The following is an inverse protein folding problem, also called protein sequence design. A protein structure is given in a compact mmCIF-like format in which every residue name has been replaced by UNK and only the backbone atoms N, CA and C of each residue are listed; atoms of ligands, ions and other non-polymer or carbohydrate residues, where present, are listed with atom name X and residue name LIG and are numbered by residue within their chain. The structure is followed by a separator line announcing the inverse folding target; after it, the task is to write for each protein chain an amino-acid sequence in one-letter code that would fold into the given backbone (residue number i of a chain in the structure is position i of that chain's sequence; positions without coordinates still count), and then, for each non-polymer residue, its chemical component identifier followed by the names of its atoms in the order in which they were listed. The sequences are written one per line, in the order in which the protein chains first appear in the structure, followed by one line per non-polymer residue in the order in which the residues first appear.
data_IF_737209556778
#
_entry.id   IF_737209556778
#
_cell.length_a   1.000
_cell.length_b   1.000
_cell.length_c   1.000
_cell.angle_alpha   90.00
_cell.angle_beta   90.00
_cell.angle_gamma   90.00
#
_symmetry.space_group_name_H-M   'P 1'
#
loop_
_entity.id
_entity.type
_entity.pdbx_description
1 polymer ?
#
# COMPACT_ATOMS: atom_id res chain seq x y z
N UNK A 1 -3.71 -18.28 -18.70
CA UNK A 1 -2.61 -18.34 -19.30
C UNK A 1 -2.52 -20.07 -20.21
N UNK A 2 -1.32 -20.43 -20.90
CA UNK A 2 -1.16 -21.96 -21.32
C UNK A 2 -0.56 -22.39 -20.41
N UNK A 3 -0.74 -23.42 -20.04
CA UNK A 3 0.27 -23.79 -19.41
C UNK A 3 1.89 -24.02 -19.72
N UNK A 4 2.02 -23.91 -21.26
CA UNK A 4 2.78 -24.04 -21.94
C UNK A 4 3.96 -22.83 -21.91
N UNK A 5 2.85 -21.61 -21.84
CA UNK A 5 3.71 -20.33 -21.72
C UNK A 5 4.43 -20.49 -20.85
N UNK A 6 3.75 -20.90 -19.05
CA UNK A 6 4.31 -20.08 -18.01
C UNK A 6 5.58 -21.44 -17.62
N UNK A 7 5.64 -22.66 -18.55
CA UNK A 7 7.03 -23.49 -18.22
C UNK A 7 7.89 -22.82 -18.98
N UNK A 8 8.14 -21.87 -19.82
CA UNK A 8 9.07 -21.53 -20.61
C UNK A 8 10.33 -20.50 -19.51
N UNK A 9 9.43 -20.21 -18.16
CA UNK A 9 10.36 -19.81 -16.91
C UNK A 9 9.96 -20.64 -16.02
N UNK A 10 11.29 -21.78 -15.98
CA UNK A 10 10.97 -22.33 -14.50
C UNK A 10 11.38 -22.08 -13.01
N UNK A 11 12.49 -20.83 -13.38
CA UNK A 11 12.66 -19.74 -11.93
C UNK A 11 11.49 -19.32 -11.43
N UNK A 12 10.75 -18.95 -12.27
CA UNK A 12 9.51 -17.94 -12.10
C UNK A 12 8.06 -19.07 -11.47
N UNK A 13 8.05 -20.25 -12.30
CA UNK A 13 7.02 -21.40 -12.36
C UNK A 13 7.48 -21.65 -11.08
N UNK A 14 8.47 -22.31 -10.60
CA UNK A 14 8.94 -23.09 -9.48
C UNK A 14 8.61 -22.08 -7.65
N UNK A 15 8.74 -20.71 -8.32
CA UNK A 15 8.16 -19.46 -7.27
C UNK A 15 6.78 -19.59 -7.27
N UNK A 16 5.92 -20.08 -8.31
CA UNK A 16 4.18 -19.74 -7.77
C UNK A 16 3.72 -20.90 -8.34
N UNK A 17 4.08 -22.21 -8.39
CA UNK A 17 3.85 -23.06 -8.77
C UNK A 17 2.36 -23.79 -7.24
N UNK A 18 3.27 -23.67 -6.42
CA UNK A 18 2.03 -24.06 -5.78
C UNK A 18 0.43 -22.88 -5.33
N UNK A 19 0.43 -22.04 -5.96
CA UNK A 19 -0.65 -20.66 -5.58
C UNK A 19 -1.21 -20.86 -7.05
N UNK A 20 -0.88 -21.29 -8.05
CA UNK A 20 -1.03 -21.11 -9.54
C UNK A 20 -2.97 -22.12 -9.38
N UNK A 21 -4.21 -21.35 -9.63
CA UNK A 21 -5.43 -21.77 -9.93
C UNK A 21 -5.31 -22.74 -11.47
N UNK A 22 -5.23 -23.88 -11.39
CA UNK A 22 -5.69 -24.21 -12.94
C UNK A 22 -7.08 -24.85 -13.31
N UNK A 23 -7.28 -24.14 -14.38
CA UNK A 23 -8.52 -24.54 -15.45
C UNK A 23 -8.44 -25.58 -16.61
N UNK A 24 -8.70 -26.98 -15.80
CA UNK A 24 -8.75 -28.29 -16.67
C UNK A 24 -9.91 -28.91 -17.42
N UNK A 25 -10.64 -28.07 -17.05
CA UNK A 25 -12.05 -27.92 -17.81
C UNK A 25 -12.75 -27.19 -18.34
N UNK A 26 -13.47 -26.46 -19.71
CA UNK A 26 -14.14 -25.63 -19.85
C UNK A 26 -15.23 -25.87 -20.80
N UNK A 27 -16.76 -25.45 -21.07
CA UNK A 27 -17.24 -25.93 -21.49
C UNK A 27 -18.24 -27.41 -22.04
N UNK A 28 -17.78 -28.30 -20.65
CA UNK A 28 -18.79 -29.38 -20.65
C UNK A 28 -17.13 -30.34 -20.80
N UNK A 29 -15.80 -30.10 -21.26
CA UNK A 29 -15.05 -31.08 -21.91
C UNK A 29 -14.13 -30.83 -21.25
N UNK A 30 -12.96 -31.74 -21.26
CA UNK A 30 -11.61 -31.51 -20.57
C UNK A 30 -10.83 -30.90 -21.70
N UNK A 31 -9.97 -29.71 -21.09
CA UNK A 31 -8.89 -29.19 -21.98
C UNK A 31 -8.05 -29.96 -22.44
N UNK A 32 -7.43 -30.14 -23.83
CA UNK A 32 -6.14 -30.18 -24.37
C UNK A 32 -4.89 -30.04 -23.33
N UNK A 33 -4.71 -28.57 -23.11
CA UNK A 33 -3.49 -28.40 -22.56
C UNK A 33 -4.38 -27.07 -21.08
N UNK A 34 -3.79 -27.49 -19.74
CA UNK A 34 -4.23 -26.83 -18.98
C UNK A 34 -4.21 -25.28 -18.79
N UNK A 35 -4.99 -24.19 -18.63
CA UNK A 35 -5.14 -22.95 -18.42
C UNK A 35 -4.69 -22.61 -16.80
N UNK A 36 -3.92 -22.12 -16.53
CA UNK A 36 -3.52 -21.17 -15.16
C UNK A 36 -4.38 -19.87 -15.58
N UNK A 37 -5.22 -19.51 -14.33
CA UNK A 37 -5.72 -18.26 -13.70
C UNK A 37 -4.16 -17.58 -13.48
N UNK A 38 -4.47 -16.43 -14.14
CA UNK A 38 -2.77 -15.45 -13.95
C UNK A 38 -3.00 -15.02 -12.68
N UNK A 39 -1.82 -16.00 -12.06
CA UNK A 39 -1.44 -15.42 -10.46
C UNK A 39 -0.09 -14.35 -10.63
N UNK A 40 0.20 -13.63 -12.04
CA UNK A 40 0.94 -12.26 -12.24
C UNK A 40 1.04 -11.99 -13.73
N UNK A 41 1.81 -11.34 -13.84
CA UNK A 41 1.25 -11.02 -15.81
C UNK A 41 3.07 -10.84 -16.36
N UNK A 42 3.86 -11.15 -15.56
CA UNK A 42 5.03 -10.87 -16.50
C UNK A 42 5.34 -11.57 -17.31
N UNK A 43 4.90 -13.06 -18.01
CA UNK A 43 4.64 -14.25 -18.38
C UNK A 43 3.65 -13.79 -19.75
N UNK A 44 2.80 -13.02 -19.69
CA UNK A 44 2.24 -13.31 -20.63
C UNK A 44 2.09 -11.53 -21.44
N UNK A 45 3.18 -10.54 -20.90
CA UNK A 45 2.91 -9.53 -21.09
C UNK A 45 4.31 -9.24 -21.90
N UNK A 46 5.71 -10.49 -21.03
CA UNK A 46 6.76 -10.72 -22.01
C UNK A 46 6.02 -11.46 -23.33
N UNK A 47 5.37 -12.09 -23.43
CA UNK A 47 4.91 -12.84 -24.61
C UNK A 47 4.24 -11.62 -25.78
N UNK A 48 3.33 -10.90 -25.01
CA UNK A 48 2.65 -9.89 -25.89
C UNK A 48 3.47 -8.85 -26.39
N UNK A 49 4.67 -8.49 -25.81
CA UNK A 49 5.30 -6.94 -26.35
C UNK A 49 6.40 -7.79 -27.62
N UNK A 50 6.58 -9.04 -27.61
CA UNK A 50 7.52 -9.68 -28.28
C UNK A 50 7.74 -8.64 -29.80
N UNK A 51 5.94 -8.96 -30.09
CA UNK A 51 6.11 -8.16 -31.34
C UNK A 51 6.08 -6.29 -31.59
N UNK A 52 6.02 -5.63 -30.77
CA UNK A 52 6.15 -4.10 -30.07
C UNK A 52 7.43 -4.09 -30.41
N UNK A 53 8.33 -4.52 -29.94
CA UNK A 53 9.63 -3.68 -29.87
C UNK A 53 10.42 -4.42 -30.84
N UNK A 54 10.80 -3.38 -31.21
CA UNK A 54 11.35 -3.85 -32.56
C UNK A 54 12.97 -2.98 -33.03
N UNK A 55 12.71 -2.31 -32.47
CA UNK A 55 14.09 -1.13 -32.34
C UNK A 55 14.09 -0.07 -31.27
N UNK A 56 15.14 0.34 -30.93
CA UNK A 56 15.47 1.47 -29.56
C UNK A 56 14.48 2.20 -29.56
N UNK A 57 14.04 2.95 -30.79
CA UNK A 57 12.98 3.66 -30.92
C UNK A 57 11.29 3.70 -30.34
N UNK A 58 11.05 2.72 -30.05
CA UNK A 58 10.20 1.79 -29.02
C UNK A 58 9.93 1.63 -27.93
N UNK A 59 11.23 2.12 -27.61
CA UNK A 59 12.06 2.15 -25.89
C UNK A 59 11.90 3.70 -24.95
N UNK A 60 11.60 3.84 -23.85
CA UNK A 60 11.05 2.72 -23.21
C UNK A 60 9.75 2.49 -23.46
N UNK A 61 8.71 1.37 -23.31
CA UNK A 61 7.98 0.45 -23.58
C UNK A 61 7.25 0.99 -21.41
N UNK A 62 6.46 1.48 -21.60
CA UNK A 62 5.91 2.21 -20.44
C UNK A 62 4.12 1.54 -20.40
N UNK A 63 4.26 0.44 -19.44
CA UNK A 63 2.78 -0.44 -19.20
C UNK A 63 1.94 -0.37 -17.77
N UNK A 64 0.97 0.32 -17.67
CA UNK A 64 -0.04 -0.12 -16.44
C UNK A 64 -1.37 -0.72 -16.77
N UNK A 65 -1.48 -1.49 -15.94
CA UNK A 65 -2.74 -2.09 -15.53
C UNK A 65 -3.16 -1.91 -14.09
N UNK A 66 -4.52 -1.79 -14.57
CA UNK A 66 -5.68 -2.18 -13.30
C UNK A 66 -6.12 -3.70 -13.30
N UNK A 67 -6.17 -4.22 -13.06
CA UNK A 67 -6.39 -5.59 -12.91
C UNK A 67 -6.26 -7.08 -11.94
N UNK A 68 -6.83 -7.86 -12.36
CA UNK A 68 -7.03 -8.58 -10.96
C UNK A 68 -6.11 -10.12 -11.37
N UNK A 69 -5.97 -10.44 -9.95
CA UNK A 69 -4.97 -12.10 -10.19
C UNK A 69 -5.50 -13.15 -8.99
N UNK A 70 -5.22 -14.43 -8.93
CA UNK A 70 -5.41 -15.03 -8.66
C UNK A 70 -4.13 -15.67 -7.92
N UNK A 71 -4.40 -16.10 -6.32
CA UNK A 71 -3.12 -16.37 -6.10
C UNK A 71 -3.58 -17.80 -4.76
N UNK A 72 -3.76 -18.49 -5.12
CA UNK A 72 -4.27 -19.61 -4.11
C UNK A 72 -4.18 -19.60 -2.82
N UNK A 73 -4.75 -19.15 -2.10
CA UNK A 73 -4.24 -18.85 -0.48
C UNK A 73 -5.45 -19.80 0.22
N UNK A 74 -4.41 -20.79 1.31
CA UNK A 74 -5.05 -21.73 2.17
C UNK A 74 -5.83 -21.08 3.33
N UNK A 75 -4.81 -20.17 3.64
CA UNK A 75 -5.56 -19.04 4.64
C UNK A 75 -5.35 -17.59 4.28
N UNK A 76 -6.70 -17.63 3.86
CA UNK A 76 -7.00 -15.96 3.72
C UNK A 76 -7.67 -15.18 5.24
N UNK A 77 -7.50 -13.99 4.84
CA UNK A 77 -7.13 -12.81 5.64
C UNK A 77 -7.70 -11.92 5.01
N UNK A 78 -8.79 -11.45 5.21
CA UNK A 78 -9.55 -9.54 4.88
C UNK A 78 -8.88 -9.12 4.12
N UNK A 79 -8.44 -8.44 2.77
CA UNK A 79 -8.01 -7.08 2.44
C UNK A 79 -6.13 -8.05 2.20
N UNK A 80 -5.54 -8.70 3.12
CA UNK A 80 -4.26 -8.79 3.69
C UNK A 80 -3.90 -10.31 2.70
N UNK A 81 -4.69 -11.13 2.78
CA UNK A 81 -4.40 -12.41 1.72
C UNK A 81 -5.88 -13.08 1.04
N UNK A 82 -5.61 -12.70 0.41
CA UNK A 82 -6.68 -13.18 -0.78
C UNK A 82 -6.83 -14.36 -1.54
N UNK A 83 -7.53 -14.81 -2.04
CA UNK A 83 -6.88 -15.90 -2.80
C UNK A 83 -7.32 -15.08 -4.55
N UNK A 84 -7.86 -14.06 -4.81
CA UNK A 84 -8.21 -12.90 -5.87
C UNK A 84 -7.98 -11.92 -5.12
N UNK A 85 -6.97 -10.85 -5.94
CA UNK A 85 -7.68 -9.56 -4.95
C UNK A 85 -7.17 -8.51 -6.83
N UNK A 86 -7.63 -7.31 -6.56
CA UNK A 86 -7.78 -6.31 -7.19
C UNK A 86 -5.94 -5.63 -7.16
N UNK A 87 -4.73 -5.25 -8.19
CA UNK A 87 -4.39 -4.13 -8.14
C UNK A 87 -3.58 -3.80 -9.23
N UNK A 88 -2.96 -2.40 -9.09
CA UNK A 88 -2.03 -2.10 -9.87
C UNK A 88 -0.91 -2.78 -9.95
N UNK A 89 -0.21 -2.88 -11.55
CA UNK A 89 0.80 -3.58 -11.80
C UNK A 89 1.37 -2.72 -12.74
N UNK A 90 2.75 -2.51 -12.75
CA UNK A 90 3.70 -2.05 -14.25
C UNK A 90 4.34 -2.85 -14.50
N UNK A 91 4.59 -2.98 -15.90
CA UNK A 91 5.77 -3.95 -17.04
C UNK A 91 6.13 -2.83 -17.79
N UNK A 92 7.26 -2.72 -17.99
CA UNK A 92 8.23 -1.98 -18.58
C UNK A 92 9.44 -2.35 -19.19
N UNK A 93 10.03 -2.09 -20.15
CA UNK A 93 10.90 -2.53 -20.83
C UNK A 93 11.92 -1.29 -21.18
N UNK A 94 13.44 -1.35 -21.66
CA UNK A 94 13.98 -0.62 -21.18
C UNK A 94 15.15 -0.75 -22.29
N UNK A 95 16.39 0.05 -23.11
CA UNK A 95 17.21 -0.53 -23.77
C UNK A 95 18.67 -0.41 -22.81
N UNK A 96 18.59 -0.04 -21.51
CA UNK A 96 19.98 -0.25 -20.61
C UNK A 96 19.11 -0.14 -19.29
N UNK A 97 20.31 -0.92 -18.76
CA UNK A 97 20.21 -1.69 -17.21
C UNK A 97 19.63 -0.37 -16.56
N UNK A 98 20.56 0.96 -16.53
CA UNK A 98 20.24 2.34 -15.75
C UNK A 98 19.22 2.57 -16.30
N UNK A 99 18.80 2.92 -17.76
CA UNK A 99 17.11 3.11 -18.12
C UNK A 99 15.98 2.42 -16.92
N UNK A 100 16.43 0.73 -16.67
CA UNK A 100 15.21 0.13 -15.99
C UNK A 100 15.47 0.09 -14.39
N UNK A 101 16.94 0.78 -13.80
CA UNK A 101 17.14 0.94 -12.67
C UNK A 101 16.22 2.28 -12.09
N UNK A 102 16.12 3.16 -12.95
CA UNK A 102 15.72 4.68 -12.51
C UNK A 102 14.24 4.51 -12.86
N UNK A 103 13.43 3.46 -13.24
CA UNK A 103 12.24 3.09 -13.57
C UNK A 103 11.65 2.04 -12.52
N UNK A 104 12.89 1.27 -11.81
CA UNK A 104 12.59 0.69 -10.42
C UNK A 104 12.36 1.63 -9.54
N UNK A 105 13.52 2.83 -9.17
CA UNK A 105 13.35 3.47 -8.14
C UNK A 105 11.94 4.47 -8.50
N UNK A 106 11.56 5.09 -9.39
CA UNK A 106 10.25 5.58 -9.37
C UNK A 106 9.12 5.06 -9.48
N UNK A 107 8.99 3.92 -9.77
CA UNK A 107 7.53 3.06 -9.49
C UNK A 107 8.04 2.79 -7.36
N UNK A 108 8.80 2.60 -6.47
CA UNK A 108 9.31 2.46 -5.76
C UNK A 108 8.88 3.75 -4.64
N UNK A 109 9.40 4.99 -5.62
CA UNK A 109 8.94 6.37 -4.55
C UNK A 109 7.52 6.79 -4.78
N UNK A 110 6.89 5.99 -6.22
CA UNK A 110 5.51 6.19 -6.28
C UNK A 110 4.41 5.08 -5.47
N UNK A 111 4.98 4.84 -4.62
CA UNK A 111 4.33 4.11 -3.41
C UNK A 111 4.56 4.57 -2.06
N UNK A 112 6.04 4.83 -2.01
CA UNK A 112 6.21 5.34 -0.44
C UNK A 112 4.88 6.85 -0.90
N UNK A 113 5.11 7.44 -2.01
CA UNK A 113 4.05 8.33 -1.38
C UNK A 113 2.59 8.36 -1.68
N UNK A 114 2.41 7.13 -2.21
CA UNK A 114 0.96 6.67 -1.75
C UNK A 114 0.63 6.31 -0.61
N UNK A 115 1.59 5.71 0.26
CA UNK A 115 1.58 5.04 1.30
C UNK A 115 1.51 6.57 2.59
N UNK A 116 2.54 7.32 2.06
CA UNK A 116 2.60 8.43 3.30
C UNK A 116 1.89 9.48 3.08
N UNK A 117 1.82 9.86 1.91
CA UNK A 117 0.74 11.30 1.74
C UNK A 117 -0.53 11.02 1.64
N UNK A 118 -1.26 10.11 0.73
CA UNK A 118 -2.29 9.04 0.74
C UNK A 118 -3.28 8.85 2.02
N UNK A 119 -2.23 7.60 2.43
CA UNK A 119 -2.81 6.88 3.36
C UNK A 119 -2.64 7.19 4.77
N UNK A 120 -1.77 8.25 5.22
CA UNK A 120 -0.78 8.82 6.05
C UNK A 120 0.40 6.89 6.77
N UNK A 121 0.86 6.34 6.04
CA UNK A 121 1.34 5.27 6.74
C UNK A 121 2.74 5.33 6.64
N UNK A 122 3.17 5.35 7.33
CA UNK A 122 5.20 5.39 7.07
C UNK A 122 5.83 4.57 6.83
N UNK A 123 6.13 4.41 5.82
CA UNK A 123 7.15 3.15 5.15
C UNK A 123 8.52 3.07 5.52
N UNK A 124 9.19 2.10 5.48
CA UNK A 124 10.57 1.80 5.18
C UNK A 124 10.99 1.00 4.21
N UNK A 125 11.66 1.61 3.08
CA UNK A 125 12.71 1.57 1.61
C UNK A 125 13.44 0.54 1.78
N UNK A 126 13.55 -0.58 1.27
CA UNK A 126 14.70 -1.22 1.29
C UNK A 126 15.33 -2.06 -0.03
N UNK A 127 15.96 -3.12 0.19
CA UNK A 127 16.20 -4.04 -0.86
C UNK A 127 15.63 -5.44 -0.13
N UNK A 128 15.29 -6.39 -0.82
CA UNK A 128 14.79 -7.63 -0.50
C UNK A 128 16.22 -8.62 -0.34
N UNK A 129 16.21 -9.41 0.63
CA UNK A 129 17.30 -10.35 0.99
C UNK A 129 17.18 -11.00 -0.84
N UNK A 130 18.45 -11.99 -0.98
CA UNK A 130 17.92 -13.00 -2.42
C UNK A 130 17.07 -14.01 -1.92
N UNK A 131 16.76 -14.23 -1.45
CA UNK A 131 15.26 -15.58 -0.46
C UNK A 131 14.23 -15.01 -0.78
N UNK A 132 14.33 -13.82 -0.31
CA UNK A 132 13.11 -12.94 -0.77
C UNK A 132 12.41 -11.73 -1.52
N UNK A 133 13.55 -12.08 -2.75
CA UNK A 133 13.17 -11.37 -4.09
C UNK A 133 12.74 -12.34 -5.12
N UNK A 134 11.49 -11.50 -5.66
CA UNK A 134 10.88 -11.87 -6.58
C UNK A 134 11.38 -12.88 -7.95
N UNK A 135 10.85 -14.36 -7.90
CA UNK A 135 11.16 -15.16 -8.84
C UNK A 135 11.53 -14.48 -10.48
N UNK A 136 12.44 -14.81 -10.73
CA UNK A 136 12.95 -14.45 -12.29
C UNK A 136 12.80 -13.00 -12.26
N UNK A 137 13.18 -11.96 -10.98
CA UNK A 137 14.03 -10.79 -11.19
C UNK A 137 15.85 -10.96 -10.19
N UNK A 138 16.69 -9.85 -11.16
CA UNK A 138 17.76 -9.95 -10.22
C UNK A 138 17.47 -9.18 -9.23
N UNK A 139 16.90 -8.10 -8.54
CA UNK A 139 16.79 -7.45 -7.40
C UNK A 139 15.14 -7.24 -7.16
N UNK A 140 14.92 -6.86 -6.26
CA UNK A 140 13.36 -6.20 -5.69
C UNK A 140 13.96 -5.27 -4.83
N UNK A 141 13.13 -4.58 -4.65
CA UNK A 141 12.90 -3.20 -3.63
C UNK A 141 11.25 -3.10 -3.11
N UNK A 142 11.10 -3.17 -2.01
CA UNK A 142 10.14 -2.82 -1.24
C UNK A 142 9.51 -1.94 -0.14
N UNK A 143 8.59 -1.31 0.41
CA UNK A 143 8.49 -0.82 1.08
C UNK A 143 7.42 -1.77 1.95
N UNK A 144 8.17 -1.41 3.21
CA UNK A 144 7.42 -2.00 4.60
C UNK A 144 6.80 -1.76 5.66
N UNK A 145 5.87 -1.54 6.01
CA UNK A 145 4.54 -0.69 6.92
C UNK A 145 4.32 -1.41 8.21
N UNK A 146 4.96 -0.95 9.94
CA UNK A 146 4.38 -1.50 10.88
C UNK A 146 2.87 -1.43 11.15
N UNK A 147 1.98 -2.50 11.44
CA UNK A 147 0.78 -2.56 11.77
C UNK A 147 0.67 -2.13 13.37
N UNK A 148 -0.41 -1.81 13.86
CA UNK A 148 -0.31 -1.61 15.23
C UNK A 148 -0.75 -3.47 15.84
N UNK A 149 -0.47 -4.31 15.68
CA UNK A 149 -0.64 -5.51 16.23
C UNK A 149 1.12 -5.84 16.22
N UNK A 150 2.06 -4.71 15.54
CA UNK A 150 3.33 -4.93 15.22
C UNK A 150 3.98 -5.46 14.15
N UNK A 151 3.38 -6.15 13.67
CA UNK A 151 3.66 -7.16 12.35
C UNK A 151 4.10 -6.38 11.43
N UNK A 152 4.91 -6.43 10.49
CA UNK A 152 5.01 -6.20 8.93
C UNK A 152 4.12 -6.52 8.08
N UNK A 153 3.68 -5.35 7.36
CA UNK A 153 3.22 -5.54 5.88
C UNK A 153 3.95 -4.88 4.64
N UNK A 154 4.15 -5.86 4.05
CA UNK A 154 4.78 -5.50 2.58
C UNK A 154 3.25 -4.73 2.17
N UNK A 155 3.78 -3.36 1.73
CA UNK A 155 2.65 -2.24 1.16
C UNK A 155 3.40 -2.40 -0.21
N UNK A 156 4.25 -2.53 -1.26
CA UNK A 156 4.17 -2.03 -2.57
C UNK A 156 6.11 -3.11 -2.60
N UNK A 157 6.13 -3.41 -3.94
CA UNK A 157 7.61 -4.39 -4.35
C UNK A 157 7.45 -3.38 -6.14
N UNK A 158 8.94 -2.90 -6.30
CA UNK A 158 9.67 -3.12 -7.30
C UNK A 158 10.62 -3.79 -8.05
N UNK A 159 10.75 -4.63 -9.09
CA UNK A 159 11.33 -5.70 -9.53
C UNK A 159 12.24 -4.77 -10.72
N UNK A 160 13.77 -5.51 -10.52
CA UNK A 160 14.23 -5.82 -11.37
C UNK A 160 14.43 -6.69 -12.08
N UNK A 161 13.60 -7.08 -13.36
CA UNK A 161 13.84 -7.79 -13.95
C UNK A 161 14.56 -8.52 -14.69
N UNK A 162 15.94 -7.25 -15.04
CA UNK A 162 16.92 -7.50 -16.01
C UNK A 162 16.36 -8.14 -17.66
N UNK A 163 17.39 -8.97 -17.81
CA UNK A 163 16.87 -9.64 -19.48
C UNK A 163 16.07 -10.86 -19.18
N UNK A 164 16.09 -11.53 -18.24
CA UNK A 164 15.61 -12.58 -17.84
C UNK A 164 14.10 -13.25 -18.54
N UNK A 165 13.38 -12.26 -18.23
CA UNK A 165 11.94 -12.25 -19.44
C UNK A 165 11.95 -12.19 -20.66
N UNK A 166 12.95 -11.32 -20.84
CA UNK A 166 13.40 -10.80 -22.28
C UNK A 166 13.91 -12.16 -22.95
N UNK A 167 14.85 -12.81 -22.43
CA UNK A 167 15.73 -13.71 -22.99
C UNK A 167 14.89 -15.17 -23.01
N UNK A 168 13.97 -15.20 -22.30
CA UNK A 168 13.08 -16.35 -21.96
C UNK A 168 11.78 -16.19 -23.20
N UNK A 169 11.57 -14.98 -23.13
CA UNK A 169 10.19 -15.06 -24.48
C UNK A 169 11.32 -14.73 -25.89
N UNK A 170 12.62 -14.51 -26.03
CA UNK A 170 13.41 -14.29 -27.16
C UNK A 170 12.55 -12.70 -27.47
N UNK A 171 12.37 -11.66 -26.80
CA UNK A 171 12.10 -10.47 -27.11
C UNK A 171 13.70 -9.66 -27.50
N UNK A 172 14.12 -9.43 -28.48
CA UNK A 172 14.87 -8.61 -28.91
C UNK A 172 14.67 -7.33 -29.57
N UNK A 173 15.42 -6.02 -29.63
CA UNK A 173 15.32 -4.73 -30.60
C UNK A 173 16.86 -4.83 -31.28
N UNK A 174 17.00 -3.72 -32.17
CA UNK A 174 17.63 -3.30 -32.68
C UNK A 174 18.25 -2.00 -32.11
N UNK A 175 19.10 -1.65 -31.56
CA UNK A 175 19.77 -0.88 -30.97
C UNK A 175 20.59 0.09 -31.57
N UNK A 176 21.02 1.71 -31.01
CA UNK A 176 21.68 2.53 -32.15
C UNK A 176 22.99 2.25 -33.31
N UNK A 177 23.48 0.96 -32.61
CA UNK A 177 24.02 0.35 -33.77
C UNK A 177 24.25 -0.42 -34.76
N UNK A 178 23.05 -1.44 -34.70
CA UNK A 178 21.81 -1.96 -35.71
C UNK A 178 22.86 -3.39 -35.04
N UNK A 179 23.12 -3.83 -33.72
CA UNK A 179 22.70 -5.19 -32.97
C UNK A 179 21.82 -5.42 -32.76
N UNK A 180 21.40 -6.82 -32.18
CA UNK A 180 20.13 -7.41 -31.41
C UNK A 180 20.77 -7.72 -30.43
N UNK A 181 19.99 -6.85 -29.47
CA UNK A 181 19.67 -6.66 -28.18
C UNK A 181 18.72 -7.17 -27.36
N UNK A 182 18.47 -7.73 -26.05
CA UNK A 182 17.48 -8.03 -25.45
C UNK A 182 16.92 -6.78 -24.54
N UNK A 183 16.14 -6.07 -24.36
CA UNK A 183 15.71 -5.06 -23.47
C UNK A 183 15.99 -5.63 -21.65
N UNK A 184 15.83 -4.64 -21.16
CA UNK A 184 16.12 -4.64 -19.77
C UNK A 184 14.42 -4.58 -19.10
N UNK A 185 14.31 -5.41 -18.28
CA UNK A 185 12.51 -5.13 -17.68
C UNK A 185 12.53 -4.75 -16.61
N UNK A 186 11.45 -4.25 -16.01
CA UNK A 186 11.04 -4.44 -15.04
C UNK A 186 9.24 -4.17 -14.54
N UNK A 187 9.02 -4.82 -13.31
CA UNK A 187 7.98 -4.48 -13.01
C UNK A 187 7.88 -3.80 -11.65
N UNK A 188 6.60 -4.15 -11.46
CA UNK A 188 5.91 -3.12 -10.03
C UNK A 188 4.68 -3.34 -9.59
N UNK A 189 4.25 -3.74 -8.39
CA UNK A 189 2.76 -4.07 -7.96
C UNK A 189 2.39 -3.31 -6.67
N UNK A 190 1.18 -2.88 -6.50
CA UNK A 190 0.42 -2.33 -5.35
C UNK A 190 -0.92 -3.29 -5.36
N UNK A 191 -1.24 -3.43 -4.17
CA UNK A 191 -2.82 -4.22 -3.97
C UNK A 191 -3.79 -3.28 -3.78
N UNK A 192 -4.87 -3.97 -3.09
CA UNK A 192 -6.16 -3.59 -2.56
C UNK A 192 -5.82 -4.11 -0.61
N UNK A 193 -4.54 -5.20 -0.89
CA UNK A 193 -3.84 -5.44 0.55
C UNK A 193 -4.00 -3.59 1.40
N UNK A 194 -3.44 -2.57 0.55
CA UNK A 194 -3.34 -1.24 1.40
C UNK A 194 -4.64 -0.95 1.87
N UNK A 195 -6.07 -1.49 1.28
CA UNK A 195 -7.18 -0.91 2.16
C UNK A 195 -7.31 -1.49 3.53
N UNK A 196 -6.63 -2.73 3.65
CA UNK A 196 -6.55 -3.66 5.40
C UNK A 196 -5.39 -2.88 6.09
N UNK A 197 -4.13 -2.52 5.32
CA UNK A 197 -3.45 -1.49 6.14
C UNK A 197 -3.92 -0.58 6.27
N UNK A 198 -4.96 0.45 5.69
CA UNK A 198 -5.46 1.93 6.11
C UNK A 198 -5.77 1.33 7.51
N UNK A 199 -6.88 0.33 7.48
CA UNK A 199 -7.54 0.38 8.49
C UNK A 199 -7.38 -0.39 10.14
N UNK A 200 -5.92 -1.29 9.68
CA UNK A 200 -5.06 -1.68 10.80
C UNK A 200 -3.85 -0.76 10.99
N UNK A 201 -3.28 0.32 10.18
CA UNK A 201 -2.87 1.12 10.88
C UNK A 201 -3.52 2.57 11.70
N UNK A 202 -4.81 2.94 11.45
CA UNK A 202 -5.72 3.99 11.79
C UNK A 202 -6.73 3.66 12.64
N UNK A 203 -7.61 2.07 12.34
CA UNK A 203 -8.61 2.50 13.07
C UNK A 203 -8.61 2.21 14.12
N UNK A 204 -9.69 2.49 15.10
CA UNK A 204 -10.05 2.37 16.73
C UNK A 204 -11.73 1.61 16.82
N UNK A 205 -11.91 1.20 18.01
CA UNK A 205 -12.78 0.40 18.67
C UNK A 205 -14.25 1.46 18.03
N UNK A 206 -13.84 2.37 17.87
CA UNK A 206 -15.39 3.52 17.01
C UNK A 206 -15.66 2.90 15.72
N UNK A 207 -14.55 2.22 15.21
CA UNK A 207 -15.11 2.15 13.66
C UNK A 207 -13.56 2.57 12.80
N UNK A 208 -14.11 3.21 11.38
CA UNK A 208 -12.74 3.56 10.70
C UNK A 208 -12.11 4.89 11.20
N UNK A 209 -10.93 4.86 11.03
CA UNK A 209 -10.21 6.64 11.36
C UNK A 209 -9.62 6.28 9.89
N UNK A 210 -10.33 7.98 8.34
CA UNK A 210 -9.68 7.72 7.14
C UNK A 210 -8.71 8.83 7.33
N UNK A 211 -7.83 8.84 6.51
CA UNK A 211 -6.79 9.75 6.10
C UNK A 211 -7.56 11.23 5.09
N UNK A 212 -7.79 11.91 5.60
CA UNK A 212 -8.23 13.32 4.74
C UNK A 212 -8.08 12.74 3.40
N UNK A 213 -6.95 12.47 2.92
CA UNK A 213 -6.28 12.76 1.69
C UNK A 213 -7.54 11.30 0.51
N UNK A 214 -7.52 10.44 1.19
CA UNK A 214 -8.33 9.46 0.62
C UNK A 214 -9.40 8.92 1.07
N UNK A 215 -9.84 9.75 2.13
CA UNK A 215 -10.97 9.38 2.85
C UNK A 215 -12.45 9.91 1.49
N UNK A 216 -13.54 8.92 0.75
CA UNK A 216 -14.46 9.33 0.28
C UNK A 216 -15.53 10.20 0.42
N UNK A 217 -15.57 10.82 1.98
CA UNK A 217 -16.19 11.71 2.55
C UNK A 217 -15.10 12.14 3.72
N UNK A 218 -14.79 13.79 2.94
CA UNK A 218 -14.01 13.92 4.36
C UNK A 218 -14.41 15.13 5.34
N UNK A 219 -16.10 15.49 5.05
CA UNK A 219 -17.18 16.25 5.75
C UNK A 219 -18.06 15.42 5.76
N UNK A 220 -18.59 15.30 7.09
CA UNK A 220 -20.21 15.06 6.61
C UNK A 220 -20.43 16.61 7.11
N UNK A 221 -21.68 16.75 6.84
CA UNK A 221 -22.87 17.61 7.63
C UNK A 221 -24.62 17.40 8.30
N UNK A 222 -24.53 17.75 9.19
CA UNK A 222 -25.51 16.32 10.22
C UNK A 222 -26.42 17.85 10.91
N UNK A 223 -27.97 18.18 10.21
CA UNK A 223 -28.58 18.97 10.12
C UNK A 223 -28.92 18.86 11.45
N UNK A 224 -29.94 19.14 12.63
CA UNK A 224 -30.65 18.69 14.02
C UNK A 224 -31.72 19.69 14.20
N UNK A 225 -32.55 18.95 14.19
CA UNK A 225 -33.71 19.59 14.89
C UNK A 225 -34.81 18.42 14.86
N UNK A 226 -36.09 19.45 15.58
CA UNK A 226 -37.05 18.35 16.21
C UNK A 226 -38.79 19.03 15.59
N UNK A 227 -38.67 20.12 15.83
CA UNK A 227 -39.76 20.76 14.76
C UNK A 227 -39.94 21.63 13.27
N UNK A 228 -40.61 21.45 13.01
CA UNK A 228 -40.52 22.09 11.35
C UNK A 228 -40.01 22.92 11.54
N UNK A 229 -40.35 23.98 11.91
CA UNK A 229 -40.15 25.77 11.95
C UNK A 229 -38.58 25.55 12.34
N UNK A 230 -37.88 24.68 13.00
CA UNK A 230 -36.42 24.44 13.20
C UNK A 230 -35.87 23.88 12.19
N UNK A 231 -36.35 22.93 11.28
CA UNK A 231 -35.80 22.57 10.27
C UNK A 231 -35.86 23.19 9.19
N UNK A 232 -37.10 24.46 8.51
CA UNK A 232 -36.69 25.19 7.53
C UNK A 232 -35.45 26.01 7.51
N UNK A 233 -35.46 26.48 9.11
CA UNK A 233 -34.35 27.71 9.38
C UNK A 233 -32.89 27.00 9.24
N UNK A 234 -32.39 25.40 9.90
CA UNK A 234 -31.62 24.83 9.62
C UNK A 234 -31.44 24.79 8.01
N UNK A 235 -32.02 24.64 7.72
CA UNK A 235 -32.31 24.03 6.00
C UNK A 235 -31.23 25.24 4.82
N UNK A 236 -32.22 26.55 5.41
CA UNK A 236 -31.48 27.75 5.07
C UNK A 236 -30.05 27.77 5.51
N UNK A 237 -29.87 27.59 6.67
CA UNK A 237 -28.38 27.92 6.98
C UNK A 237 -27.34 26.48 6.02
N UNK A 238 -27.83 25.62 5.68
CA UNK A 238 -27.41 24.67 5.83
C UNK A 238 -27.11 24.85 4.09
N UNK A 239 -28.13 25.39 2.97
CA UNK A 239 -27.83 26.25 2.01
C UNK A 239 -26.72 26.73 1.65
N UNK A 240 -26.80 27.80 2.69
CA UNK A 240 -25.10 28.73 2.53
C UNK A 240 -24.54 27.87 2.90
N UNK A 241 -24.44 27.27 4.09
CA UNK A 241 -22.61 26.57 4.11
C UNK A 241 -22.58 24.90 2.91
N UNK A 242 -23.44 24.96 1.98
CA UNK A 242 -23.06 23.84 0.93
C UNK A 242 -22.20 24.83 -0.12
N UNK A 243 -23.40 25.99 -0.49
CA UNK A 243 -22.38 26.95 -1.39
C UNK A 243 -21.35 27.53 -1.27
N UNK A 244 -21.03 28.13 0.25
CA UNK A 244 -19.29 27.99 0.82
C UNK A 244 -17.92 26.92 0.51
N UNK A 245 -19.17 25.67 0.67
CA UNK A 245 -17.95 24.25 0.77
C UNK A 245 -18.05 24.07 -0.81
N UNK A 246 -18.36 24.17 -1.68
CA UNK A 246 -18.69 24.07 -3.01
C UNK A 246 -16.86 24.43 -3.82
N UNK A 247 -17.25 25.71 -3.66
CA UNK A 247 -15.73 26.45 -3.95
C UNK A 247 -14.37 25.92 -3.36
N UNK A 248 -14.47 24.64 -2.12
CA UNK A 248 -13.01 24.65 -1.41
C UNK A 248 -12.55 23.51 -1.91
N UNK A 249 -11.11 23.88 -2.33
CA UNK A 249 -9.97 23.14 -2.31
C UNK A 249 -8.99 22.59 -1.72
N UNK A 250 -9.14 21.20 -1.72
CA UNK A 250 -8.14 20.94 -0.74
C UNK A 250 -6.76 20.04 -1.60
N UNK A 251 -5.87 19.49 -0.84
CA UNK A 251 -4.90 19.08 -1.38
C UNK A 251 -5.37 17.48 -3.04
N UNK A 252 -5.96 17.23 -1.60
CA UNK A 252 -6.68 16.01 -2.95
C UNK A 252 -7.92 16.41 -3.80
N UNK A 253 -7.89 17.82 -4.36
CA UNK A 253 -8.82 18.09 -4.94
C UNK A 253 -10.40 18.89 -4.51
N UNK A 254 -11.41 19.20 -5.59
CA UNK A 254 -12.65 19.68 -4.48
C UNK A 254 -13.24 19.12 -3.21
N UNK A 255 -13.26 19.66 -2.62
CA UNK A 255 -14.09 18.79 -0.99
C UNK A 255 -14.86 18.05 -1.17
N UNK A 256 -14.60 16.63 -0.52
CA UNK A 256 -16.06 15.77 -0.47
C UNK A 256 -16.25 15.85 0.37
N UNK A 257 -17.69 16.27 0.29
CA UNK A 257 -18.73 16.42 1.62
C UNK A 257 -20.20 15.90 1.03
N UNK A 258 -20.97 15.22 2.49
CA UNK A 258 -22.08 15.01 2.46
C UNK A 258 -22.85 15.78 3.38
N UNK A 259 -24.07 16.04 3.09
CA UNK A 259 -25.39 16.48 4.09
C UNK A 259 -26.52 15.34 4.44
N UNK A 260 -26.23 14.86 5.17
CA UNK A 260 -27.20 13.81 6.32
C UNK A 260 -28.25 13.95 6.49
N UNK A 261 -29.43 14.14 5.61
CA UNK A 261 -30.95 14.65 5.60
C UNK A 261 -31.82 13.64 6.48
N UNK A 262 -31.26 11.85 6.38
CA UNK A 262 -31.95 11.14 6.84
C UNK A 262 -32.83 11.03 7.77
N UNK A 263 -33.72 10.78 8.17
CA UNK A 263 -35.00 11.22 9.45
C UNK A 263 -34.20 9.71 10.12
N UNK A 264 -33.49 10.33 10.86
CA UNK A 264 -32.74 9.44 11.94
C UNK A 264 -32.39 10.44 12.98
N UNK A 265 -32.05 9.69 14.57
CA UNK A 265 -31.76 10.69 15.41
C UNK A 265 -30.24 11.22 15.28
N UNK A 266 -29.87 11.90 15.74
CA UNK A 266 -28.60 12.70 15.63
C UNK A 266 -27.75 11.71 16.08
N UNK A 267 -27.99 11.54 16.89
CA UNK A 267 -26.71 10.23 17.77
C UNK A 267 -26.71 8.73 16.56
N UNK A 268 -27.62 8.50 15.86
CA UNK A 268 -27.85 7.56 14.91
C UNK A 268 -26.92 8.13 14.01
N UNK A 269 -26.73 9.27 13.70
CA UNK A 269 -26.02 10.02 12.61
C UNK A 269 -25.02 9.74 12.86
N UNK A 270 -24.24 10.23 14.14
CA UNK A 270 -23.16 10.42 14.76
C UNK A 270 -21.97 9.32 14.29
N UNK A 271 -23.20 8.21 15.05
CA UNK A 271 -22.33 7.24 14.63
C UNK A 271 -22.10 6.18 13.64
N UNK A 272 -22.99 6.38 12.54
CA UNK A 272 -22.98 5.70 11.23
C UNK A 272 -21.63 6.47 10.76
N UNK A 273 -21.24 8.30 11.10
CA UNK A 273 -20.25 8.61 10.39
C UNK A 273 -18.85 8.28 10.95
N UNK A 274 -19.03 8.42 12.15
CA UNK A 274 -18.25 7.86 13.21
C UNK A 274 -17.29 6.41 13.01
N UNK A 275 -18.42 5.38 12.69
CA UNK A 275 -18.72 3.91 11.85
C UNK A 275 -17.55 3.72 10.57
N UNK A 276 -17.92 4.69 9.56
CA UNK A 276 -17.62 4.95 8.52
C UNK A 276 -15.87 5.57 8.48
N UNK A 277 -15.45 6.59 9.44
CA UNK A 277 -14.02 7.03 9.97
C UNK A 277 -13.96 8.88 8.66
N UNK A 278 -15.29 9.01 8.82
CA UNK A 278 -15.39 10.41 8.06
C UNK A 278 -14.59 11.49 8.98
N UNK A 279 -13.48 12.03 8.21
CA UNK A 279 -12.57 12.75 9.48
C UNK A 279 -13.17 13.65 10.26
N UNK A 280 -14.20 14.94 9.52
CA UNK A 280 -14.82 15.96 10.25
C UNK A 280 -16.38 15.86 9.82
N UNK A 281 -16.94 15.99 11.06
CA UNK A 281 -18.63 16.61 11.24
C UNK A 281 -19.03 18.22 11.54
N UNK A 282 -19.32 18.25 11.07
CA UNK A 282 -20.29 20.23 11.27
C UNK A 282 -21.35 19.58 11.82
N UNK A 283 -22.09 19.59 12.68
CA UNK A 283 -23.43 19.69 13.55
C UNK A 283 -23.92 20.91 13.29
N UNK A 284 -25.29 20.99 12.72
CA UNK A 284 -25.87 22.53 12.41
C UNK A 284 -27.24 22.26 13.43
N UNK A 285 -28.04 23.07 14.19
CA UNK A 285 -29.28 22.93 15.09
C UNK A 285 -29.40 24.66 15.14
N UNK A 286 -30.73 24.64 15.55
CA UNK A 286 -31.61 25.95 15.37
C UNK A 286 -30.60 26.93 16.61
N UNK A 287 -30.00 26.27 17.31
CA UNK A 287 -29.30 27.38 18.17
C UNK A 287 -27.37 27.49 17.40
N UNK A 288 -27.21 27.18 16.44
CA UNK A 288 -26.14 27.33 15.93
C UNK A 288 -26.86 28.33 14.63
N UNK A 289 -28.03 27.99 14.78
CA UNK A 289 -28.37 28.89 13.11
C UNK A 289 -28.42 30.48 13.84
N UNK A 290 -29.30 30.22 14.93
CA UNK A 290 -29.11 31.77 15.99
C UNK A 290 -28.18 32.39 15.96
N UNK A 291 -26.65 31.91 16.51
CA UNK A 291 -25.28 32.72 16.23
C UNK A 291 -24.18 32.78 15.21
N UNK A 292 -25.13 32.46 13.94
CA UNK A 292 -24.19 32.09 12.69
C UNK A 292 -23.15 30.67 12.86
N UNK A 293 -23.23 30.31 13.30
CA UNK A 293 -21.98 29.11 14.08
C UNK A 293 -22.45 27.87 13.57
N UNK A 294 -21.28 26.93 13.59
CA UNK A 294 -21.74 25.24 13.29
C UNK A 294 -20.77 24.76 14.15
N UNK A 295 -21.26 23.53 15.18
CA UNK A 295 -20.42 22.78 15.70
C UNK A 295 -19.38 21.82 14.69
N UNK A 296 -18.01 21.92 14.68
CA UNK A 296 -17.01 21.01 14.27
C UNK A 296 -16.59 20.27 14.87
N UNK A 297 -17.12 18.45 14.49
CA UNK A 297 -16.11 17.61 15.20
C UNK A 297 -15.29 16.73 14.45
N UNK A 298 -13.92 16.73 14.88
CA UNK A 298 -13.22 16.06 14.98
C UNK A 298 -13.01 14.39 14.82
N UNK A 299 -13.23 13.27 14.10
CA UNK A 299 -12.81 11.66 13.81
C UNK A 299 -11.90 11.40 14.83
N UNK A 300 -10.77 11.77 14.74
CA UNK A 300 -9.07 11.57 15.02
C UNK A 300 -9.14 11.25 16.60
N UNK A 301 -9.70 12.81 17.75
CA UNK A 301 -9.55 12.59 19.14
C UNK A 301 -10.82 13.34 19.68
N UNK A 302 -11.82 13.12 18.99
CA UNK A 302 -13.63 13.85 19.26
C UNK A 302 -13.13 14.80 19.98
N UNK A 303 -12.43 16.20 19.50
CA UNK A 303 -12.24 17.70 19.63
C UNK A 303 -13.34 18.46 18.90
N UNK A 304 -14.59 19.15 20.18
CA UNK A 304 -15.72 19.59 19.36
C UNK A 304 -15.39 21.41 19.63
N UNK A 305 -15.73 22.12 18.06
CA UNK A 305 -15.37 23.44 18.68
C UNK A 305 -16.43 24.06 17.35
N UNK A 306 -17.00 25.27 18.45
CA UNK A 306 -17.65 26.14 17.78
C UNK A 306 -17.44 26.95 17.11
N UNK A 307 -17.63 27.18 15.67
CA UNK A 307 -16.90 28.34 14.59
C UNK A 307 -18.31 28.80 13.62
N UNK A 308 -18.19 30.03 13.46
CA UNK A 308 -18.59 30.80 12.20
C UNK A 308 -18.93 30.25 11.17
N UNK A 309 -19.85 30.11 10.56
CA UNK A 309 -19.58 29.32 9.35
C UNK A 309 -19.33 29.70 8.34
N UNK A 310 -19.06 30.66 8.24
CA UNK A 310 -17.77 31.47 7.32
C UNK A 310 -16.43 30.86 7.43
N UNK A 311 -16.12 31.15 9.04
CA UNK A 311 -14.80 30.68 8.97
C UNK A 311 -14.95 29.03 8.95
N UNK A 312 -15.81 28.15 8.83
CA UNK A 312 -15.70 26.94 8.54
C UNK A 312 -14.91 26.78 7.19
N UNK A 313 -15.60 26.96 6.02
CA UNK A 313 -15.13 26.84 4.70
C UNK A 313 -13.12 27.17 4.39
N UNK A 314 -13.49 28.38 5.31
CA UNK A 314 -12.21 29.04 5.10
C UNK A 314 -10.92 28.23 6.03
N UNK A 315 -11.13 28.10 7.19
CA UNK A 315 -10.34 26.70 7.80
C UNK A 315 -10.44 25.21 7.34
N UNK A 316 -11.64 24.69 6.84
CA UNK A 316 -11.49 23.06 6.15
C UNK A 316 -10.12 22.70 5.58
N UNK A 317 -9.43 23.13 4.26
CA UNK A 317 -8.67 22.81 4.09
C UNK A 317 -7.38 22.85 5.17
N UNK A 318 -7.06 23.44 5.75
CA UNK A 318 -5.61 23.61 6.80
C UNK A 318 -5.66 22.50 8.00
N UNK A 319 -7.42 22.41 8.29
CA UNK A 319 -7.56 21.56 9.44
C UNK A 319 -7.50 20.08 8.34
N UNK A 320 -8.02 19.93 7.52
CA UNK A 320 -7.61 18.59 6.78
C UNK A 320 -5.98 18.07 6.60
N UNK A 321 -5.55 19.01 6.22
CA UNK A 321 -3.58 18.88 6.09
C UNK A 321 -3.72 18.67 7.38
N UNK A 322 -3.53 19.32 8.41
CA UNK A 322 -3.34 18.98 9.93
C UNK A 322 -3.27 18.08 10.12
N UNK A 323 -4.89 16.73 10.35
CA UNK A 323 -5.44 15.76 10.59
C UNK A 323 -4.48 14.56 9.74
N UNK A 324 -4.42 14.91 8.46
CA UNK A 324 -3.28 14.15 7.28
C UNK A 324 -2.41 14.02 8.56
N UNK A 325 -1.71 15.41 9.11
CA UNK A 325 -0.24 15.11 9.38
C UNK A 325 0.02 14.46 10.78
N UNK A 326 -1.47 14.58 11.59
CA UNK A 326 -1.05 14.14 12.97
C UNK A 326 -1.82 12.56 12.85
N UNK A 327 -2.31 12.13 11.69
CA UNK A 327 -2.42 10.68 11.79
C UNK A 327 -1.31 9.89 11.11
N UNK A 328 -0.49 10.47 10.27
CA UNK A 328 0.88 10.04 9.81
C UNK A 328 1.75 10.02 11.24
N UNK A 329 1.97 11.20 11.93
CA UNK A 329 2.31 11.27 13.16
C UNK A 329 2.52 10.26 14.12
N UNK A 330 1.04 10.13 14.56
CA UNK A 330 0.51 8.58 15.22
C UNK A 330 1.06 7.62 14.89
N UNK A 331 1.04 7.48 13.42
CA UNK A 331 1.69 6.22 13.20
C UNK A 331 3.25 6.43 13.20
N UNK A 332 3.89 7.09 12.69
CA UNK A 332 5.49 7.19 12.87
C UNK A 332 5.93 7.10 14.09
N UNK A 333 5.59 7.72 15.45
CA UNK A 333 5.73 7.66 16.80
C UNK A 333 5.73 5.92 16.99
N UNK A 334 4.32 5.21 16.80
CA UNK A 334 4.36 3.74 16.83
C UNK A 334 5.04 3.24 16.45
N UNK A 335 5.57 3.36 15.51
CA UNK A 335 6.62 2.48 14.41
C UNK A 335 7.83 2.68 15.14
N UNK A 336 8.06 3.77 15.79
CA UNK A 336 9.38 4.07 15.96
C UNK A 336 9.89 3.76 17.21
N UNK A 337 8.84 4.16 18.11
CA UNK A 337 8.80 3.02 19.97
C UNK A 337 8.90 1.54 19.71
N UNK A 338 8.24 1.21 18.38
CA UNK A 338 8.38 -0.28 18.52
C UNK A 338 9.28 -0.99 17.90
N UNK A 339 10.63 -0.10 17.36
CA UNK A 339 11.42 -0.71 16.96
C UNK A 339 12.44 -0.74 17.52
N UNK A 340 13.52 -2.01 17.51
CA UNK A 340 14.53 -2.28 18.72
C UNK A 340 15.87 -2.37 17.59
N UNK A 341 16.86 -2.58 18.57
CA UNK A 341 17.70 -3.00 18.04
C UNK A 341 18.18 -4.51 19.30
N UNK A 342 19.13 -5.91 18.35
CA UNK A 342 19.52 -6.90 18.63
C UNK A 342 20.67 -6.86 18.40
N UNK A 343 21.49 -7.42 18.94
CA UNK A 343 23.38 -7.99 19.12
C UNK A 343 22.91 -9.52 18.90
N UNK A 344 22.17 -10.58 19.15
CA UNK A 344 22.01 -11.86 18.94
C UNK A 344 20.56 -12.15 18.83
N UNK A 345 20.39 -13.57 18.48
CA UNK A 345 19.46 -13.83 18.10
C UNK A 345 18.49 -14.50 19.35
N UNK A 346 19.33 -14.46 20.65
CA UNK A 346 18.55 -14.69 21.89
C UNK A 346 17.79 -13.06 21.88
N UNK A 347 18.45 -11.90 21.94
CA UNK A 347 17.94 -10.60 22.17
C UNK A 347 16.48 -10.52 21.40
N UNK A 348 16.97 -10.57 20.09
CA UNK A 348 15.73 -11.10 18.94
C UNK A 348 14.55 -11.79 19.46
N UNK A 349 15.06 -12.92 20.16
CA UNK A 349 13.36 -13.56 19.89
C UNK A 349 12.89 -13.22 21.12
N UNK A 350 13.58 -12.62 22.34
CA UNK A 350 12.90 -11.74 23.51
C UNK A 350 12.17 -10.87 23.18
N UNK A 351 12.54 -9.75 22.16
CA UNK A 351 11.80 -8.77 21.70
C UNK A 351 10.40 -9.30 21.01
N UNK A 352 10.70 -10.03 20.13
CA UNK A 352 9.35 -10.88 18.97
C UNK A 352 8.31 -11.68 19.96
N UNK A 353 9.15 -12.22 20.82
CA UNK A 353 7.92 -13.02 21.83
C UNK A 353 7.30 -11.93 22.89
N UNK A 354 8.32 -11.02 23.43
CA UNK A 354 7.87 -9.91 24.53
C UNK A 354 6.87 -8.80 24.00
N UNK A 355 7.72 -7.55 23.39
CA UNK A 355 7.23 -6.54 22.87
C UNK A 355 6.75 -5.98 21.93
N UNK A 356 7.14 -7.22 20.88
CA UNK A 356 7.19 -7.38 19.36
C UNK A 356 7.48 -5.97 18.83
N UNK A 357 7.37 -6.46 17.62
CA UNK A 357 8.04 -4.84 16.58
C UNK A 357 8.85 -5.57 15.72
N UNK A 358 9.45 -4.16 14.97
CA UNK A 358 10.51 -4.41 14.06
C UNK A 358 12.09 -4.51 14.74
N UNK A 359 12.52 -5.27 14.51
CA UNK A 359 14.37 -5.43 15.17
C UNK A 359 15.13 -5.18 13.81
N UNK A 360 16.10 -4.11 14.21
CA UNK A 360 17.26 -4.06 13.48
C UNK A 360 18.69 -4.42 13.93
N UNK A 361 18.71 -5.88 13.63
CA UNK A 361 19.78 -6.82 13.70
C UNK A 361 21.03 -6.29 12.90
N UNK A 362 22.30 -7.35 12.78
CA UNK A 362 23.37 -7.56 11.68
C UNK A 362 23.24 -8.95 11.35
N UNK A 363 23.13 -9.02 9.96
CA UNK A 363 23.52 -9.85 9.43
C UNK A 363 24.39 -10.10 8.21
N UNK A 364 25.16 -11.23 8.35
CA UNK A 364 26.16 -11.68 7.13
C UNK A 364 25.99 -11.88 5.23
N UNK A 365 24.66 -11.26 4.92
CA UNK A 365 24.38 -11.83 4.32
C UNK A 365 23.62 -13.33 3.68
N UNK A 366 24.06 -14.18 4.21
CA UNK A 366 23.79 -15.91 4.05
C UNK A 366 22.52 -16.07 3.95
N UNK A 367 21.98 -16.66 3.21
CA UNK A 367 20.42 -17.48 3.35
C UNK A 367 19.99 -18.41 4.41
N UNK A 368 21.20 -18.94 4.83
CA UNK A 368 21.41 -19.99 6.04
C UNK A 368 20.63 -19.54 7.24
N UNK A 369 21.61 -18.45 7.47
CA UNK A 369 21.14 -17.49 9.05
C UNK A 369 20.01 -16.60 8.53
N UNK A 370 19.76 -16.33 7.60
CA UNK A 370 17.77 -15.63 7.29
C UNK A 370 17.08 -17.19 7.93
N UNK A 371 17.50 -18.49 6.98
CA UNK A 371 16.53 -19.46 7.53
C UNK A 371 16.05 -19.80 8.49
N UNK A 372 17.70 -19.66 9.54
CA UNK A 372 17.73 -19.85 11.21
C UNK A 372 17.00 -19.13 11.53
N UNK A 373 16.95 -17.93 11.70
CA UNK A 373 15.92 -16.77 12.24
C UNK A 373 14.63 -17.30 11.80
N UNK A 374 14.01 -17.59 10.87
CA UNK A 374 12.98 -17.73 10.59
C UNK A 374 12.22 -19.28 11.31
N UNK A 375 13.53 -20.25 11.42
CA UNK A 375 13.01 -21.54 11.85
C UNK A 375 12.96 -21.11 13.45
N UNK A 376 13.92 -20.16 14.03
CA UNK A 376 13.82 -19.99 15.93
C UNK A 376 12.48 -19.21 16.19
N UNK A 377 12.27 -17.87 15.63
CA UNK A 377 11.29 -16.87 15.77
C UNK A 377 10.21 -16.68 14.72
N UNK A 378 10.54 -16.96 13.76
CA UNK A 378 8.97 -17.09 12.55
C UNK A 378 9.09 -15.47 12.01
N UNK A 379 10.11 -14.54 12.26
CA UNK A 379 10.81 -13.24 11.32
C UNK A 379 11.58 -13.80 10.33
N UNK A 380 11.42 -12.91 9.15
CA UNK A 380 11.83 -12.68 8.21
C UNK A 380 12.62 -11.77 8.00
N UNK A 381 14.03 -11.63 6.85
CA UNK A 381 14.32 -10.27 6.60
C UNK A 381 13.12 -9.50 5.97
N UNK A 382 12.66 -8.35 6.53
CA UNK A 382 11.73 -7.55 5.65
C UNK A 382 12.64 -6.76 4.44
N UNK A 383 13.38 -5.97 4.45
CA UNK A 383 14.41 -5.24 3.55
C UNK A 383 15.74 -5.19 4.28
N UNK A 384 16.50 -4.68 3.25
CA UNK A 384 18.07 -4.39 3.71
C UNK A 384 17.83 -2.69 4.10
N UNK A 385 17.47 -2.04 4.67
CA UNK A 385 16.69 -0.33 4.58
C UNK A 385 17.93 0.30 3.67
N UNK A 386 17.55 1.00 2.81
CA UNK A 386 18.21 1.85 2.29
C UNK A 386 19.21 3.33 2.45
N UNK A 387 18.84 3.49 4.00
CA UNK A 387 19.05 4.33 4.85
C UNK A 387 20.17 3.79 6.41
N UNK A 388 20.19 2.61 6.07
CA UNK A 388 20.65 2.02 7.12
C UNK A 388 22.41 2.31 7.38
N UNK A 389 22.52 2.90 8.14
CA UNK A 389 24.30 3.30 8.08
C UNK A 389 24.55 2.06 8.07
N UNK A 390 26.35 2.50 7.50
CA UNK A 390 27.31 1.04 7.25
C UNK A 390 28.12 1.13 9.07
N UNK A 391 27.76 -0.32 9.52
CA UNK A 391 28.07 -0.03 10.70
C UNK A 391 28.83 -2.20 10.89
N UNK A 392 29.68 -1.77 11.12
CA UNK A 392 30.89 -3.17 11.55
C UNK A 392 30.10 -4.15 12.42
N UNK A 393 29.87 -5.00 12.46
CA UNK A 393 29.00 -5.71 13.33
C UNK A 393 29.21 -7.58 12.99
N UNK A 394 28.43 -8.12 14.15
CA UNK A 394 28.86 -9.75 14.02
C UNK A 394 27.41 -10.28 13.61
N UNK A 395 27.04 -11.03 12.87
CA UNK A 395 25.67 -11.92 12.62
C UNK A 395 25.05 -12.50 13.82
N UNK A 396 24.14 -12.16 13.74
CA UNK A 396 23.42 -12.40 15.35
C UNK A 396 23.35 -13.89 15.59
N UNK A 397 23.48 -14.69 14.12
CA UNK A 397 23.54 -16.39 14.18
C UNK A 397 24.91 -16.72 14.47
N UNK A 398 25.69 -16.72 13.21
CA UNK A 398 26.79 -17.29 13.05
C UNK A 398 27.85 -16.24 13.36
N UNK A 399 27.77 -14.98 13.99
CA UNK A 399 28.83 -14.14 14.00
C UNK A 399 29.56 -14.25 13.18
N UNK A 400 28.97 -14.19 11.76
CA UNK A 400 29.87 -13.79 10.59
C UNK A 400 30.51 -11.95 10.42
N UNK A 401 31.44 -11.23 9.88
CA UNK A 401 31.32 -10.09 9.90
C UNK A 401 30.04 -9.62 9.36
N UNK A 402 29.63 -8.55 9.61
CA UNK A 402 27.95 -7.92 8.88
C UNK A 402 28.60 -6.34 8.92
N UNK A 403 28.07 -6.04 7.86
CA UNK A 403 28.67 -4.16 7.15
C UNK A 403 27.67 -3.67 7.68
N UNK A 404 26.34 -3.88 8.15
CA UNK A 404 25.04 -3.57 8.32
C UNK A 404 23.99 -3.79 8.98
N UNK A 405 22.47 -3.36 10.02
CA UNK A 405 21.97 -3.92 10.09
C UNK A 405 20.53 -3.60 9.34
N UNK A 406 20.11 -5.37 9.20
CA UNK A 406 18.80 -5.12 8.28
C UNK A 406 17.51 -5.60 9.25
N UNK A 407 16.27 -4.84 8.54
CA UNK A 407 14.99 -4.92 9.45
C UNK A 407 14.64 -6.67 9.07
N UNK A 408 14.14 -6.88 10.61
CA UNK A 408 13.53 -8.62 10.82
C UNK A 408 12.10 -7.99 11.33
N UNK A 409 11.01 -8.68 11.01
CA UNK A 409 10.13 -8.52 11.80
C UNK A 409 9.19 -9.71 11.50
N UNK A 410 8.12 -10.36 12.44
CA UNK A 410 7.25 -11.22 12.06
C UNK A 410 6.20 -10.42 11.09
N UNK A 411 5.65 -11.21 10.12
CA UNK A 411 4.86 -10.51 9.13
C UNK A 411 3.11 -11.44 8.97
N UNK A 412 2.88 -10.58 7.89
CA UNK A 412 1.41 -11.62 7.22
C UNK A 412 1.69 -12.17 6.27
#
# INVERSE_FOLDING_TARGET
VPKSLLDREADHVEGFDPQVAWVTRAGGKDLEEPLAIRPTSEAIIAEAVKDWIQSYRDLPLLMNSWNNVVRWEMRTRLFLRTAEFLWQEAHTFHATAEEAAEEVATGLAGYVKVSEDWLAIPVIQGRKSPAETFPGADYTHAVEAMMRDKKALQAGTSHMLGQNFAKAADITFLDQNNERVHPYGTSWGFSTRMVGATIMAHGDDSGLVLPPNAAPTQVVVVPIFREEEDRVAVAGAIEKLEAMLDDVQTVSGPLRYKVDWREETPGFKYNHWELRGVPFRIEVGPRDVANDAAMLVRRLDRAKESLPMTALAQELPARLEQYQADLFGRALDFREENTHQADTLGEMTEILDGPGGFVMAPWCGSAECETAVSAENGATIRVVPFDSPDEAGACVVDGAPSERRVLFARAY
#
